data_IF_331738744507
#
_entry.id   IF_331738744507
#
_cell.length_a   1.000
_cell.length_b   1.000
_cell.length_c   1.000
_cell.angle_alpha   90.00
_cell.angle_beta   90.00
_cell.angle_gamma   90.00
#
_symmetry.space_group_name_H-M   'P 1'
#
loop_
_entity.id
_entity.type
_entity.pdbx_description
1 polymer ?
#
# COMPACT_ATOMS: atom_id res chain seq x y z
N UNK A 1 -30.52 19.37 -1.62
CA UNK A 1 -32.01 19.26 -0.88
C UNK A 1 -33.15 18.82 -2.02
N UNK A 2 -33.02 16.73 -1.97
CA UNK A 2 -33.73 16.18 -2.83
C UNK A 2 -34.80 15.98 -2.37
N UNK A 3 -36.32 16.52 -3.13
CA UNK A 3 -37.97 16.67 -2.48
C UNK A 3 -38.34 15.11 -3.80
N UNK A 4 -38.21 14.15 -2.96
CA UNK A 4 -39.08 12.69 -3.73
C UNK A 4 -40.63 12.85 -2.96
N UNK A 5 -41.42 13.54 -4.35
CA UNK A 5 -42.41 13.32 -4.14
C UNK A 5 -43.01 11.74 -3.78
N UNK A 6 -44.41 11.18 -3.66
CA UNK A 6 -44.82 9.97 -3.47
C UNK A 6 -46.10 10.11 -3.65
N UNK A 7 -46.60 9.83 -4.91
CA UNK A 7 -48.20 9.94 -5.06
C UNK A 7 -48.81 8.35 -5.64
N UNK A 8 -49.51 8.18 -4.04
CA UNK A 8 -50.45 6.60 -4.20
C UNK A 8 -51.22 6.58 -3.85
N UNK A 9 -52.38 6.48 -4.43
CA UNK A 9 -53.85 6.07 -4.40
C UNK A 9 -54.18 4.97 -4.05
N UNK A 10 -54.93 4.85 -2.62
CA UNK A 10 -56.06 4.33 -2.38
C UNK A 10 -55.94 3.46 -0.57
N UNK A 11 -56.64 3.61 0.34
CA UNK A 11 -57.10 3.21 1.38
C UNK A 11 -55.99 3.00 2.29
N UNK A 12 -55.93 3.99 3.66
CA UNK A 12 -55.10 4.03 4.63
C UNK A 12 -53.81 4.51 4.53
N UNK A 13 -53.41 5.85 4.52
CA UNK A 13 -52.44 6.45 4.99
C UNK A 13 -51.67 7.59 4.24
N UNK A 14 -51.56 8.18 4.22
CA UNK A 14 -51.29 9.64 3.11
C UNK A 14 -49.83 9.83 3.97
N UNK A 15 -48.68 9.74 3.90
CA UNK A 15 -47.32 10.31 4.00
C UNK A 15 -46.37 10.72 3.27
N UNK A 16 -45.21 11.86 3.44
CA UNK A 16 -44.31 12.64 2.90
C UNK A 16 -43.20 12.46 3.75
N UNK A 17 -41.93 12.49 3.04
CA UNK A 17 -40.90 13.10 3.65
C UNK A 17 -40.18 14.25 3.45
N UNK A 18 -39.23 14.87 4.01
CA UNK A 18 -38.48 16.16 3.77
C UNK A 18 -36.91 15.77 4.42
N UNK A 19 -36.47 15.70 3.44
CA UNK A 19 -34.45 15.47 4.10
C UNK A 19 -33.27 16.45 3.57
N UNK A 20 -32.61 16.67 4.52
CA UNK A 20 -31.27 17.60 3.76
C UNK A 20 -30.04 16.81 4.61
N UNK A 21 -29.33 16.14 3.97
CA UNK A 21 -28.02 15.37 3.50
C UNK A 21 -27.02 16.04 3.03
N UNK A 22 -25.79 16.26 3.72
CA UNK A 22 -24.90 17.00 3.57
C UNK A 22 -23.45 15.81 3.70
N UNK A 23 -22.52 16.04 3.05
CA UNK A 23 -21.50 14.49 2.64
C UNK A 23 -20.10 15.26 2.15
N UNK A 24 -18.80 15.03 2.72
CA UNK A 24 -17.54 15.66 2.07
C UNK A 24 -16.95 14.28 1.92
N UNK A 25 -16.03 14.16 1.04
CA UNK A 25 -15.35 13.03 0.83
C UNK A 25 -13.66 13.85 0.44
N UNK A 26 -12.33 13.26 0.95
CA UNK A 26 -11.24 13.51 0.48
C UNK A 26 -10.43 12.39 0.45
N UNK A 27 -9.96 12.43 -0.54
CA UNK A 27 -8.73 11.00 -0.73
C UNK A 27 -7.70 11.35 -1.38
N UNK A 28 -6.31 10.84 -0.48
CA UNK A 28 -5.28 11.41 -0.81
C UNK A 28 -4.70 9.59 -1.22
N UNK A 29 -3.72 9.59 -2.19
CA UNK A 29 -2.50 8.62 -2.79
C UNK A 29 -1.59 8.46 -2.88
N UNK A 30 -0.30 7.83 -2.37
CA UNK A 30 0.87 8.20 -2.99
C UNK A 30 0.98 6.62 -3.47
N UNK A 31 1.73 6.45 -5.05
CA UNK A 31 2.19 5.80 -5.61
C UNK A 31 3.46 5.41 -5.72
N UNK A 32 4.23 4.64 -5.69
CA UNK A 32 5.55 4.37 -6.02
C UNK A 32 5.64 3.05 -7.37
N UNK A 33 6.55 3.02 -8.05
CA UNK A 33 6.84 2.40 -9.10
C UNK A 33 8.14 2.04 -9.26
N UNK A 34 8.70 0.64 -9.18
CA UNK A 34 10.06 -0.06 -8.76
C UNK A 34 10.57 0.38 -10.27
N UNK A 35 12.03 0.65 -10.36
CA UNK A 35 12.92 0.78 -11.31
C UNK A 35 13.54 -0.74 -11.63
N UNK A 36 13.40 -0.59 -12.90
CA UNK A 36 14.09 -2.15 -13.21
C UNK A 36 15.36 -2.28 -13.63
N UNK A 37 16.51 -2.85 -13.39
CA UNK A 37 17.91 -2.78 -14.47
C UNK A 37 18.36 -4.28 -14.25
N UNK A 38 18.15 -4.52 -15.74
CA UNK A 38 18.69 -5.85 -16.11
C UNK A 38 19.63 -6.06 -16.83
N UNK A 39 20.72 -6.38 -16.72
CA UNK A 39 22.27 -6.79 -17.66
C UNK A 39 22.44 -8.09 -17.21
N UNK A 40 23.59 -8.39 -18.08
CA UNK A 40 24.21 -9.26 -17.90
C UNK A 40 25.31 -10.02 -16.61
N UNK A 41 25.66 -8.52 -15.82
CA UNK A 41 26.17 -8.83 -14.89
C UNK A 41 25.88 -7.09 -13.90
N UNK A 42 25.58 -6.82 -13.38
CA UNK A 42 25.51 -5.66 -12.43
C UNK A 42 26.45 -5.33 -11.14
N UNK A 43 27.54 -4.35 -11.66
CA UNK A 43 28.70 -4.11 -10.32
C UNK A 43 27.90 -2.48 -9.55
N UNK A 44 28.22 -2.68 -8.41
CA UNK A 44 27.76 -1.80 -7.79
C UNK A 44 29.27 -1.29 -6.76
N UNK A 45 29.82 -0.19 -7.28
CA UNK A 45 31.19 0.27 -6.69
C UNK A 45 31.06 1.01 -6.17
N UNK A 46 31.49 1.27 -4.08
CA UNK A 46 31.43 2.72 -3.91
C UNK A 46 32.17 2.59 -2.50
N UNK A 47 32.75 3.73 -2.55
CA UNK A 47 33.70 3.98 -1.04
C UNK A 47 32.53 4.59 0.20
N UNK A 48 31.47 4.86 -0.26
CA UNK A 48 30.69 5.51 0.57
C UNK A 48 29.09 4.33 0.94
N UNK A 49 27.98 4.80 1.85
CA UNK A 49 26.87 4.36 1.88
C UNK A 49 26.00 4.42 -0.16
N UNK A 50 25.50 2.85 0.24
CA UNK A 50 24.48 2.44 -1.17
C UNK A 50 23.39 2.37 -0.64
N UNK A 51 22.25 3.05 -1.12
CA UNK A 51 20.75 2.84 -1.13
C UNK A 51 19.98 2.32 -1.89
N UNK A 52 19.48 1.20 -1.86
CA UNK A 52 18.16 0.46 -3.09
C UNK A 52 17.51 0.55 -2.70
N UNK A 53 16.19 1.66 -2.99
CA UNK A 53 15.22 1.84 -2.17
C UNK A 53 14.12 1.69 -3.87
N UNK A 54 12.94 0.85 -3.51
CA UNK A 54 12.17 0.72 -4.86
C UNK A 54 12.50 0.13 -6.20
N UNK A 55 13.63 -0.66 -6.24
CA UNK A 55 14.15 -0.91 -7.48
C UNK A 55 14.22 -2.67 -7.53
N UNK A 56 14.26 -3.03 -8.65
CA UNK A 56 14.37 -4.70 -9.23
C UNK A 56 15.31 -4.83 -9.79
N UNK A 57 16.36 -5.22 -8.95
CA UNK A 57 18.13 -5.10 -9.84
C UNK A 57 18.12 -7.05 -10.10
N UNK A 58 18.29 -7.44 -11.42
CA UNK A 58 18.33 -8.47 -12.26
C UNK A 58 19.12 -8.69 -13.03
N UNK A 59 20.55 -9.13 -12.53
CA UNK A 59 21.97 -9.48 -13.46
C UNK A 59 21.42 -11.33 -13.66
N UNK A 60 21.66 -11.38 -15.11
CA UNK A 60 21.46 -12.64 -15.30
C UNK A 60 22.20 -13.80 -15.11
N UNK A 61 23.97 -13.29 -14.54
CA UNK A 61 24.81 -13.69 -14.39
C UNK A 61 25.37 -13.16 -12.86
N UNK A 62 26.04 -12.34 -12.90
CA UNK A 62 26.97 -11.61 -11.27
C UNK A 62 25.77 -10.49 -10.87
N UNK A 63 25.89 -9.98 -9.66
CA UNK A 63 25.37 -8.83 -9.01
C UNK A 63 26.50 -9.03 -8.27
N UNK A 64 27.44 -7.82 -7.97
CA UNK A 64 28.46 -7.44 -7.10
C UNK A 64 28.13 -6.20 -6.58
N UNK A 65 28.12 -6.02 -5.02
CA UNK A 65 28.40 -4.86 -4.35
C UNK A 65 28.86 -4.72 -3.54
N UNK A 66 30.12 -3.58 -3.33
CA UNK A 66 31.03 -3.38 -3.05
C UNK A 66 30.92 -1.86 -2.19
N UNK A 67 30.41 -1.69 -1.06
CA UNK A 67 30.19 -0.36 -0.43
C UNK A 67 30.74 -0.80 1.00
N UNK A 68 30.61 0.75 2.06
CA UNK A 68 30.46 0.83 3.20
C UNK A 68 29.58 0.19 3.94
N UNK A 69 28.54 1.17 3.64
CA UNK A 69 27.03 0.34 4.53
C UNK A 69 25.87 0.36 3.03
N UNK A 70 25.56 -0.84 3.18
CA UNK A 70 24.21 -0.90 2.49
C UNK A 70 22.58 -0.98 2.81
N UNK A 71 21.57 -0.76 2.71
CA UNK A 71 20.50 -0.37 2.87
C UNK A 71 19.75 -1.10 1.35
N UNK A 72 18.66 -1.90 1.48
CA UNK A 72 17.82 -2.26 0.08
C UNK A 72 16.39 -2.39 1.24
N UNK A 73 15.71 -1.56 0.50
CA UNK A 73 14.52 -0.97 1.10
C UNK A 73 13.59 -1.29 0.40
N UNK A 74 12.14 -2.06 0.49
CA UNK A 74 11.14 -2.08 -0.11
C UNK A 74 9.94 -0.83 0.07
N UNK A 75 9.29 -0.75 -0.54
CA UNK A 75 8.57 1.13 -0.12
C UNK A 75 7.25 0.46 -0.22
N UNK A 76 6.00 1.47 0.08
CA UNK A 76 4.54 1.24 0.61
C UNK A 76 3.95 2.28 -0.46
N UNK A 77 3.11 1.52 -1.31
CA UNK A 77 2.05 2.60 -1.88
C UNK A 77 0.93 3.07 -0.67
N UNK A 78 0.27 3.86 -0.61
CA UNK A 78 -0.54 4.54 0.67
C UNK A 78 -1.97 5.11 0.21
N UNK A 79 -3.03 4.46 0.62
CA UNK A 79 -4.10 5.40 0.42
C UNK A 79 -5.39 6.07 1.82
N UNK A 80 -5.46 7.06 1.48
CA UNK A 80 -6.05 7.26 2.72
C UNK A 80 -7.54 8.54 2.33
N UNK A 81 -8.55 8.07 2.63
CA UNK A 81 -9.53 8.63 2.01
C UNK A 81 -10.58 8.61 3.78
N UNK A 82 -11.11 9.62 3.51
CA UNK A 82 -12.03 10.47 4.72
C UNK A 82 -13.36 10.86 4.25
N UNK A 83 -14.34 10.12 4.71
CA UNK A 83 -16.01 10.65 4.81
C UNK A 83 -16.48 11.49 5.45
N UNK A 84 -17.33 12.02 5.43
CA UNK A 84 -18.34 12.57 6.70
C UNK A 84 -19.69 13.10 6.27
N UNK A 85 -20.59 12.45 6.56
CA UNK A 85 -21.54 12.39 5.93
C UNK A 85 -22.48 13.23 7.21
N UNK A 86 -23.47 14.33 7.10
CA UNK A 86 -24.62 14.86 7.75
C UNK A 86 -25.87 14.75 7.26
N UNK A 87 -27.04 14.52 8.40
CA UNK A 87 -28.07 14.14 7.48
C UNK A 87 -29.48 14.66 8.89
N UNK A 88 -30.47 15.47 8.57
CA UNK A 88 -31.93 15.57 9.20
C UNK A 88 -33.02 15.40 8.36
N UNK A 89 -33.60 14.71 8.52
CA UNK A 89 -34.86 14.20 8.04
C UNK A 89 -36.35 14.63 8.94
N UNK A 90 -37.49 14.79 8.19
CA UNK A 90 -38.78 15.18 8.79
C UNK A 90 -39.61 14.47 7.88
N UNK A 91 -40.97 13.19 8.59
CA UNK A 91 -41.54 12.06 8.02
C UNK A 91 -43.05 13.15 8.85
N UNK A 92 -43.89 13.29 7.57
CA UNK A 92 -45.16 13.66 7.76
C UNK A 92 -46.33 12.84 7.43
N UNK A 93 -47.52 12.47 8.12
CA UNK A 93 -48.42 11.20 7.59
C UNK A 93 -49.96 12.27 7.50
N UNK A 94 -50.85 11.41 8.15
CA UNK A 94 -51.91 11.67 8.02
C UNK A 94 -53.09 11.94 9.12
N UNK A 95 -51.66 12.02 10.46
CA UNK A 95 -52.38 12.51 11.49
C UNK A 95 -51.16 13.77 11.66
N UNK A 96 -50.09 14.36 11.65
CA UNK A 96 -49.56 15.23 12.25
C UNK A 96 -47.57 14.32 11.33
N UNK A 97 -46.95 15.12 12.04
CA UNK A 97 -45.29 14.76 11.93
C UNK A 97 -45.66 13.71 12.57
N UNK A 98 -45.07 12.55 11.84
CA UNK A 98 -44.99 11.02 11.98
C UNK A 98 -43.17 10.73 12.67
N UNK A 99 -42.25 11.11 12.39
CA UNK A 99 -41.13 11.06 12.62
C UNK A 99 -39.77 12.53 12.38
N UNK A 100 -38.93 11.97 13.23
CA UNK A 100 -37.66 13.22 12.87
C UNK A 100 -35.99 11.65 13.06
N UNK A 101 -35.69 11.97 12.03
CA UNK A 101 -34.37 11.32 12.07
C UNK A 101 -33.13 12.86 12.06
N UNK A 102 -32.07 12.67 12.63
CA UNK A 102 -30.87 12.67 12.24
C UNK A 102 -29.87 12.23 12.45
N UNK A 103 -28.86 12.22 11.59
CA UNK A 103 -28.05 11.11 11.07
C UNK A 103 -26.56 11.71 10.96
N UNK A 104 -25.47 11.18 11.23
CA UNK A 104 -24.13 11.40 11.42
C UNK A 104 -23.40 10.21 10.76
N UNK A 105 -22.23 9.96 10.46
CA UNK A 105 -21.45 9.63 9.78
C UNK A 105 -20.28 9.70 9.60
N UNK A 106 -19.03 9.15 10.04
CA UNK A 106 -17.42 9.24 9.96
C UNK A 106 -16.81 7.68 9.01
N UNK A 107 -16.06 8.42 7.96
CA UNK A 107 -15.54 6.86 7.81
C UNK A 107 -14.07 7.29 7.51
N UNK A 108 -13.26 6.61 8.42
CA UNK A 108 -11.67 6.60 7.97
C UNK A 108 -10.85 5.35 6.98
N UNK A 109 -10.71 5.52 6.00
CA UNK A 109 -9.97 4.65 5.18
C UNK A 109 -8.12 4.87 5.17
N UNK A 110 -7.33 3.90 5.39
CA UNK A 110 -6.21 3.98 5.05
C UNK A 110 -5.40 2.78 4.73
N UNK A 111 -5.11 2.76 3.91
CA UNK A 111 -4.18 1.23 3.51
C UNK A 111 -3.08 1.51 2.49
N UNK A 112 -1.75 0.77 3.21
CA UNK A 112 -0.17 0.80 2.60
C UNK A 112 0.04 -1.08 2.31
N UNK A 113 0.16 -0.73 0.85
CA UNK A 113 0.50 -1.75 -0.32
C UNK A 113 2.46 -2.00 -0.29
N UNK A 114 3.15 -2.94 0.39
CA UNK A 114 4.47 -3.11 0.16
C UNK A 114 4.31 -3.42 -1.23
N UNK A 115 5.52 -2.63 -2.01
CA UNK A 115 5.97 -2.92 -3.06
C UNK A 115 7.51 -3.16 -3.13
N UNK A 116 8.11 -4.67 -3.40
CA UNK A 116 9.40 -5.45 -2.92
C UNK A 116 9.89 -5.03 -4.01
N UNK A 117 11.17 -4.38 -3.51
CA UNK A 117 12.77 -4.53 -3.46
C UNK A 117 13.84 -5.97 -3.93
N UNK A 118 13.94 -5.65 -4.93
CA UNK A 118 14.63 -7.46 -5.81
C UNK A 118 16.15 -7.10 -5.83
N UNK A 119 16.83 -7.71 -5.66
CA UNK A 119 18.52 -7.93 -6.29
C UNK A 119 18.59 -9.10 -6.16
N UNK A 120 18.45 -9.87 -7.68
CA UNK A 120 18.90 -11.36 -8.02
C UNK A 120 19.94 -11.10 -9.23
N UNK A 121 20.28 -12.75 -8.63
CA UNK A 121 21.51 -13.28 -10.22
C UNK A 121 21.51 -14.36 -9.30
N UNK A 122 22.53 -15.02 -10.49
CA UNK A 122 22.76 -16.47 -10.59
C UNK A 122 24.33 -16.62 -8.99
N UNK A 123 24.51 -15.62 -9.29
CA UNK A 123 25.30 -15.37 -8.65
C UNK A 123 25.71 -14.16 -7.64
N UNK A 124 25.26 -13.91 -6.38
CA UNK A 124 25.07 -12.06 -5.60
C UNK A 124 26.43 -12.62 -4.73
N UNK A 125 27.24 -11.42 -5.00
CA UNK A 125 28.18 -10.92 -3.79
C UNK A 125 28.12 -9.50 -3.11
N UNK A 126 27.63 -9.41 -2.21
CA UNK A 126 27.46 -7.96 -1.29
C UNK A 126 29.08 -8.43 -0.28
N UNK A 127 29.56 -7.45 -0.24
CA UNK A 127 30.76 -6.81 0.55
C UNK A 127 30.49 -5.47 1.12
N UNK A 128 30.06 -5.62 2.25
CA UNK A 128 30.18 -4.38 3.04
C UNK A 128 30.96 -4.21 3.97
N UNK A 129 31.40 -2.92 4.10
CA UNK A 129 32.23 -2.69 5.01
C UNK A 129 32.36 -2.32 6.47
N UNK A 130 30.78 -2.05 6.82
CA UNK A 130 30.51 -2.05 8.29
C UNK A 130 28.78 -2.66 8.24
N UNK A 131 27.72 -2.11 7.99
CA UNK A 131 26.54 -2.53 8.10
C UNK A 131 25.85 -2.66 6.76
N UNK A 132 24.91 -3.70 6.93
CA UNK A 132 24.11 -4.21 6.04
C UNK A 132 22.36 -4.33 6.57
N UNK A 133 21.61 -3.32 6.10
CA UNK A 133 20.03 -3.51 6.12
C UNK A 133 19.06 -3.43 5.24
N UNK A 134 18.62 -4.00 5.76
CA UNK A 134 17.30 -5.11 4.93
C UNK A 134 15.70 -5.00 5.51
N UNK A 135 15.46 -4.40 4.73
CA UNK A 135 13.48 -3.85 5.25
C UNK A 135 12.23 -4.05 4.15
N UNK A 136 11.83 -5.36 4.46
CA UNK A 136 10.91 -5.56 3.92
C UNK A 136 11.26 -6.21 2.02
N UNK A 137 12.67 -6.21 1.78
CA UNK A 137 13.43 -6.38 0.29
C UNK A 137 14.30 -7.65 0.08
N UNK A 138 13.92 -8.26 -0.99
CA UNK A 138 14.63 -9.62 -1.35
C UNK A 138 16.21 -9.86 -1.87
N UNK A 139 16.88 -10.46 -1.68
CA UNK A 139 18.29 -10.58 -2.22
C UNK A 139 18.20 -12.16 -2.50
N UNK A 140 18.67 -12.29 -3.65
CA UNK A 140 18.50 -14.14 -3.69
C UNK A 140 19.24 -14.26 -5.48
N UNK A 141 19.68 -15.65 -5.05
CA UNK A 141 20.37 -16.39 -6.24
C UNK A 141 18.73 -17.49 -6.74
N UNK A 142 18.16 -17.22 -7.11
CA UNK A 142 16.49 -18.02 -7.57
C UNK A 142 17.35 -19.18 -8.68
N UNK A 143 17.18 -20.47 -7.68
CA UNK A 143 16.69 -21.27 -8.53
C UNK A 143 16.02 -21.68 -9.79
N UNK A 144 16.40 -21.57 -10.78
CA UNK A 144 14.94 -22.34 -11.67
C UNK A 144 14.74 -23.42 -11.65
N UNK A 145 13.57 -24.33 -11.76
CA UNK A 145 13.61 -25.54 -12.03
C UNK A 145 14.31 -26.03 -13.62
N UNK A 146 15.56 -26.30 -13.06
CA UNK A 146 15.59 -26.70 -14.57
C UNK A 146 16.57 -28.48 -13.79
N UNK A 147 16.54 -29.37 -14.75
CA UNK A 147 17.04 -30.47 -15.04
C UNK A 147 18.22 -30.85 -14.29
N UNK A 148 18.78 -29.82 -14.59
CA UNK A 148 20.91 -29.07 -14.61
C UNK A 148 21.02 -29.01 -13.49
N UNK A 149 21.98 -29.34 -12.65
CA UNK A 149 22.38 -28.69 -11.47
C UNK A 149 23.24 -27.49 -11.33
N UNK A 150 22.91 -26.55 -11.59
CA UNK A 150 23.24 -25.08 -11.57
C UNK A 150 24.02 -24.13 -9.99
N UNK A 151 25.07 -24.16 -10.21
CA UNK A 151 25.28 -23.89 -8.68
C UNK A 151 24.71 -22.58 -8.63
N UNK A 152 24.26 -22.03 -7.52
CA UNK A 152 23.87 -20.34 -7.19
C UNK A 152 23.88 -20.14 -5.96
N UNK A 153 24.93 -18.90 -5.88
CA UNK A 153 25.29 -18.75 -4.28
C UNK A 153 24.86 -16.92 -4.12
N UNK A 154 24.35 -16.90 -3.13
CA UNK A 154 24.33 -15.92 -2.37
C UNK A 154 25.35 -15.43 -1.40
N UNK A 155 26.76 -14.51 -1.47
CA UNK A 155 27.10 -14.33 -0.19
C UNK A 155 27.32 -13.04 0.28
N UNK A 156 26.86 -12.69 1.48
CA UNK A 156 27.14 -11.44 2.15
C UNK A 156 28.25 -11.47 3.36
N UNK A 157 29.08 -10.53 3.10
CA UNK A 157 29.85 -10.47 4.04
C UNK A 157 29.29 -8.88 4.83
N UNK A 158 29.08 -8.80 5.92
CA UNK A 158 28.99 -7.68 6.66
C UNK A 158 29.27 -7.80 8.35
N UNK A 159 29.70 -6.35 8.51
CA UNK A 159 29.54 -6.72 10.04
C UNK A 159 28.93 -6.31 10.89
N UNK A 160 27.90 -6.07 10.41
CA UNK A 160 26.43 -6.17 11.30
C UNK A 160 25.37 -6.22 10.16
N UNK A 161 24.39 -7.11 10.80
CA UNK A 161 22.94 -6.96 9.76
C UNK A 161 21.82 -6.78 10.86
N UNK A 162 21.47 -5.58 10.10
CA UNK A 162 19.76 -5.40 10.63
C UNK A 162 18.59 -6.13 9.24
N UNK A 163 18.16 -6.64 9.88
CA UNK A 163 16.31 -7.39 9.15
C UNK A 163 15.18 -7.15 9.84
N UNK A 164 14.49 -6.61 8.60
CA UNK A 164 13.37 -6.09 9.28
C UNK A 164 11.68 -6.37 8.35
N UNK A 165 10.70 -6.35 8.90
CA UNK A 165 9.68 -6.78 7.72
C UNK A 165 9.26 -5.34 7.75
N UNK A 166 8.44 -5.34 6.12
CA UNK A 166 7.62 -3.91 5.84
C UNK A 166 5.96 -4.69 5.92
N UNK A 167 4.91 -3.88 6.29
CA UNK A 167 3.56 -4.48 6.61
C UNK A 167 3.04 -3.90 5.15
N UNK A 168 1.64 -5.03 4.71
CA UNK A 168 0.66 -4.51 4.10
C UNK A 168 -0.53 -4.25 4.80
N UNK A 169 -1.33 -3.06 5.19
CA UNK A 169 -1.96 -3.15 6.03
C UNK A 169 -3.44 -2.36 5.58
N UNK A 170 -4.82 -2.85 5.61
CA UNK A 170 -6.18 -1.76 5.04
C UNK A 170 -6.66 -1.96 6.36
N UNK A 171 -6.80 -0.59 6.50
CA UNK A 171 -7.67 -0.26 7.80
C UNK A 171 -8.59 0.66 7.31
N UNK A 172 -9.90 -0.23 7.75
CA UNK A 172 -11.21 0.84 7.50
C UNK A 172 -11.93 1.25 8.66
N UNK A 173 -12.04 2.43 9.76
CA UNK A 173 -12.74 3.09 10.76
C UNK A 173 -13.80 3.76 10.58
N UNK A 174 -15.52 2.95 10.51
CA UNK A 174 -16.37 3.72 10.58
C UNK A 174 -16.98 3.85 12.02
N UNK A 175 -17.42 4.92 11.87
CA UNK A 175 -17.62 5.75 13.25
C UNK A 175 -18.96 5.79 12.78
N UNK A 176 -20.22 5.10 13.74
CA UNK A 176 -21.43 5.20 13.50
C UNK A 176 -22.44 6.09 14.43
#
# INVERSE_FOLDING_TARGET
MSLTRVYGTNSSNLSGSISRDSSTSTSQQTTHNNTNLTATNINLNTTQDTKIKGANLQATNQLNIDTKNLEVSSVQNKHKAKTRSQGASLGIGSSGVNSVGFNQSKADENSKTVLLTSMTAKQVNINTQAHTQLTGSLIAAPTQATKTVTTRTTHLTTNSLSASSLNTTTTINPTQ
#
